data_IF_773440543812
#
_entry.id   IF_773440543812
#
_cell.length_a   1.000
_cell.length_b   1.000
_cell.length_c   1.000
_cell.angle_alpha   90.00
_cell.angle_beta   90.00
_cell.angle_gamma   90.00
#
_symmetry.space_group_name_H-M   'P 1'
#
loop_
_entity.id
_entity.type
_entity.pdbx_description
1 polymer ?
#
# COMPACT_ATOMS: atom_id res chain seq x y z
N UNK A 1 -26.47 20.13 80.65
CA UNK A 1 -26.75 20.44 79.19
C UNK A 1 -25.53 20.25 78.50
N UNK A 2 -25.41 18.70 77.70
CA UNK A 2 -23.83 18.71 77.78
C UNK A 2 -23.97 18.71 76.26
N UNK A 3 -23.08 18.82 75.33
CA UNK A 3 -23.12 19.33 72.94
C UNK A 3 -22.31 18.17 73.16
N UNK A 4 -22.87 17.05 72.52
CA UNK A 4 -21.71 15.76 71.80
C UNK A 4 -21.59 16.33 70.43
N UNK A 5 -20.35 16.64 70.34
CA UNK A 5 -20.10 17.10 69.17
C UNK A 5 -19.29 15.76 68.26
N UNK A 6 -20.39 15.18 67.18
CA UNK A 6 -19.49 14.10 66.38
C UNK A 6 -18.40 14.45 65.53
N UNK A 7 -17.78 13.71 65.65
CA UNK A 7 -16.58 14.25 64.62
C UNK A 7 -16.99 13.48 63.44
N UNK A 8 -17.17 14.18 62.16
CA UNK A 8 -16.82 13.47 61.20
C UNK A 8 -15.97 13.09 60.69
N UNK A 9 -15.75 11.52 60.10
CA UNK A 9 -14.61 11.16 59.51
C UNK A 9 -13.90 11.35 58.38
N UNK A 10 -12.73 12.01 57.65
CA UNK A 10 -12.45 12.08 57.00
C UNK A 10 -12.03 10.63 56.17
N UNK A 11 -12.56 10.30 55.14
CA UNK A 11 -12.14 9.06 54.91
C UNK A 11 -12.11 8.50 53.46
N UNK A 12 -13.73 8.86 53.01
CA UNK A 12 -14.50 8.98 51.94
C UNK A 12 -14.10 9.40 50.68
N UNK A 13 -14.09 10.56 50.41
CA UNK A 13 -13.24 11.76 49.34
C UNK A 13 -12.03 10.96 49.28
N UNK A 14 -11.48 10.83 49.56
CA UNK A 14 -9.78 10.54 49.28
C UNK A 14 -9.95 8.83 48.80
N UNK A 15 -10.28 8.21 49.22
CA UNK A 15 -10.37 6.86 48.63
C UNK A 15 -11.24 6.31 47.37
N UNK A 16 -12.42 7.65 46.93
CA UNK A 16 -12.65 7.77 45.88
C UNK A 16 -11.98 8.32 44.61
N UNK A 17 -11.02 9.58 45.25
CA UNK A 17 -10.17 10.01 44.16
C UNK A 17 -8.99 9.17 43.85
N UNK A 18 -8.42 8.36 44.91
CA UNK A 18 -8.04 7.10 44.37
C UNK A 18 -8.23 6.00 43.62
N UNK A 19 -9.84 5.76 43.81
CA UNK A 19 -10.50 4.69 42.92
C UNK A 19 -10.63 5.40 41.37
N UNK A 20 -11.13 6.39 41.22
CA UNK A 20 -11.11 7.15 40.10
C UNK A 20 -9.89 6.86 39.38
N UNK A 21 -8.91 7.84 40.15
CA UNK A 21 -7.34 7.71 39.48
C UNK A 21 -6.98 6.02 39.19
N UNK A 22 -7.22 5.21 40.34
CA UNK A 22 -6.79 3.66 39.57
C UNK A 22 -7.88 3.31 38.44
N UNK A 23 -9.24 3.68 38.43
CA UNK A 23 -9.96 3.08 37.25
C UNK A 23 -9.50 3.90 35.88
N UNK A 24 -8.61 4.98 35.97
CA UNK A 24 -8.52 5.84 35.05
C UNK A 24 -7.18 5.47 34.37
N UNK A 25 -6.17 4.97 35.08
CA UNK A 25 -5.15 3.78 34.87
C UNK A 25 -5.14 2.69 34.60
N UNK A 26 -6.12 2.25 35.27
CA UNK A 26 -6.70 0.85 34.66
C UNK A 26 -7.52 1.00 33.28
N UNK A 27 -8.43 1.53 33.19
CA UNK A 27 -9.36 2.17 31.73
C UNK A 27 -7.79 2.85 31.11
N UNK A 28 -6.50 3.10 31.47
CA UNK A 28 -5.51 3.73 30.83
C UNK A 28 -5.78 3.15 29.31
N UNK A 29 -5.66 3.97 28.37
CA UNK A 29 -6.00 3.92 26.65
C UNK A 29 -5.69 2.88 26.54
N UNK A 30 -5.98 1.41 25.87
CA UNK A 30 -4.98 0.54 25.50
C UNK A 30 -5.15 1.08 24.54
N UNK A 31 -3.13 1.46 24.04
CA UNK A 31 -2.86 1.86 22.82
C UNK A 31 -3.61 1.28 21.78
N UNK A 32 -3.99 1.96 20.54
CA UNK A 32 -4.16 1.23 19.16
C UNK A 32 -3.11 0.20 18.92
N UNK A 33 -2.84 -1.06 18.44
CA UNK A 33 -2.21 -1.72 17.99
C UNK A 33 -1.99 -1.64 16.37
N UNK A 34 -1.51 -0.76 15.82
CA UNK A 34 -1.65 -0.62 14.48
C UNK A 34 -0.77 -2.04 13.42
N UNK A 35 -1.12 -2.08 12.27
CA UNK A 35 -0.32 -3.38 11.84
C UNK A 35 0.15 -2.39 10.12
N UNK A 36 1.26 -2.89 9.98
CA UNK A 36 1.48 -2.59 8.56
C UNK A 36 2.40 -3.27 8.24
N UNK A 37 1.69 -4.65 6.84
CA UNK A 37 2.56 -5.84 6.17
C UNK A 37 3.41 -4.60 4.67
N UNK A 38 4.54 -5.07 5.15
CA UNK A 38 5.57 -4.01 4.12
C UNK A 38 6.41 -5.15 2.99
N UNK A 39 5.46 -5.34 2.35
CA UNK A 39 5.75 -6.54 0.94
C UNK A 39 6.86 -5.92 -0.24
N UNK A 40 7.83 -6.94 -0.74
CA UNK A 40 8.80 -6.44 -1.61
C UNK A 40 9.87 -5.83 -1.01
N UNK A 41 10.88 -5.41 -2.16
CA UNK A 41 12.23 -4.41 -1.56
C UNK A 41 12.85 -5.35 -1.37
N UNK A 42 14.41 -5.23 -1.05
CA UNK A 42 15.72 -5.68 -0.34
C UNK A 42 15.27 -5.49 1.26
N UNK A 43 16.36 -6.35 1.59
CA UNK A 43 16.03 -6.02 3.22
C UNK A 43 16.31 -4.60 3.81
N UNK A 44 17.56 -4.06 2.80
CA UNK A 44 17.57 -2.76 3.02
C UNK A 44 17.00 -1.56 2.65
N UNK A 45 16.52 -2.03 1.60
CA UNK A 45 15.23 -1.35 0.89
C UNK A 45 14.21 -0.88 2.04
N UNK A 46 13.71 -2.39 2.87
CA UNK A 46 12.79 -2.77 3.68
C UNK A 46 13.32 -1.61 5.27
N UNK A 47 14.83 -1.56 5.62
CA UNK A 47 15.03 -0.58 6.50
C UNK A 47 14.99 0.45 6.36
N UNK A 48 15.49 1.19 4.97
CA UNK A 48 15.17 2.74 4.44
C UNK A 48 13.87 2.75 5.07
N UNK A 49 12.85 2.22 4.14
CA UNK A 49 11.35 2.29 4.98
C UNK A 49 11.42 2.87 6.44
N UNK A 50 11.85 1.69 6.84
CA UNK A 50 11.13 1.66 8.34
C UNK A 50 11.93 3.12 9.67
N UNK A 51 13.40 3.26 8.57
CA UNK A 51 13.85 4.63 8.86
C UNK A 51 13.18 5.98 8.43
N UNK A 52 12.77 5.86 7.01
CA UNK A 52 11.88 7.04 6.74
C UNK A 52 10.98 7.16 7.47
N UNK A 53 10.01 6.45 8.01
CA UNK A 53 9.02 6.53 8.90
C UNK A 53 9.31 7.33 9.92
N UNK A 54 10.43 6.60 11.13
CA UNK A 54 11.28 6.94 12.22
C UNK A 54 12.24 8.70 12.17
N UNK A 55 12.68 8.72 10.89
CA UNK A 55 13.48 10.46 10.93
C UNK A 55 11.92 11.29 11.28
N UNK A 56 10.86 11.41 10.45
CA UNK A 56 10.26 12.45 9.77
C UNK A 56 9.48 13.16 11.58
N UNK A 57 9.30 11.93 12.58
CA UNK A 57 9.51 12.24 14.00
C UNK A 57 10.69 12.71 14.09
N UNK A 58 11.68 12.52 14.43
CA UNK A 58 13.27 13.05 15.04
C UNK A 58 13.44 14.28 14.23
N UNK A 59 13.39 14.82 13.58
CA UNK A 59 13.43 16.17 12.75
C UNK A 59 12.24 17.10 13.75
N UNK A 60 11.43 16.70 13.94
CA UNK A 60 10.37 17.84 14.65
C UNK A 60 11.04 17.96 16.36
N UNK A 61 11.61 16.73 16.85
CA UNK A 61 11.96 16.87 18.09
C UNK A 61 13.49 17.09 18.34
N UNK A 62 14.44 16.94 17.55
CA UNK A 62 15.61 17.61 17.65
C UNK A 62 16.21 19.22 18.04
N UNK A 63 14.99 20.01 17.86
CA UNK A 63 15.01 21.39 18.43
C UNK A 63 14.43 21.67 19.77
N UNK A 64 14.31 20.50 20.40
CA UNK A 64 14.12 20.76 21.57
C UNK A 64 14.88 20.14 22.82
N UNK A 65 14.97 18.70 22.48
CA UNK A 65 16.12 17.59 23.08
C UNK A 65 17.04 17.18 23.01
N UNK A 66 18.19 16.82 23.63
CA UNK A 66 19.35 16.48 23.70
C UNK A 66 18.99 14.68 22.86
N UNK A 67 19.44 14.27 21.72
CA UNK A 67 19.57 12.86 21.18
C UNK A 67 19.61 12.16 22.37
N UNK A 68 18.78 11.64 22.82
CA UNK A 68 18.50 10.40 23.75
C UNK A 68 18.31 8.96 22.92
N UNK A 69 19.13 7.91 22.94
CA UNK A 69 19.53 6.73 22.00
C UNK A 69 18.74 6.38 22.12
N UNK A 70 17.42 6.08 23.12
CA UNK A 70 16.39 5.61 23.75
C UNK A 70 15.29 5.47 22.45
N UNK A 71 14.88 6.47 21.50
CA UNK A 71 13.94 5.92 20.32
C UNK A 71 14.38 4.99 18.69
N UNK A 72 15.76 4.70 19.04
CA UNK A 72 15.71 3.81 17.76
C UNK A 72 14.55 2.75 17.46
N UNK A 73 14.35 3.09 16.38
CA UNK A 73 13.68 1.54 15.91
C UNK A 73 14.48 0.36 16.66
N UNK A 74 13.79 -0.53 16.92
CA UNK A 74 14.90 -2.40 17.04
C UNK A 74 15.00 -2.81 16.22
N UNK A 75 16.03 -3.44 15.76
CA UNK A 75 16.59 -3.65 14.41
C UNK A 75 15.62 -4.78 13.75
N UNK A 76 15.58 -4.80 12.48
CA UNK A 76 14.46 -5.83 11.86
C UNK A 76 15.15 -6.88 11.97
N UNK A 77 14.09 -8.04 12.86
CA UNK A 77 14.51 -9.31 13.03
C UNK A 77 13.71 -10.38 11.60
N UNK A 78 14.89 -10.98 10.85
CA UNK A 78 14.57 -11.62 9.52
C UNK A 78 14.76 -13.07 9.56
N UNK A 79 14.49 -13.66 10.34
CA UNK A 79 15.40 -14.75 10.78
C UNK A 79 14.00 -16.43 10.06
N UNK A 80 12.63 -15.89 9.47
CA UNK A 80 12.41 -17.20 9.14
C UNK A 80 11.46 -16.21 8.12
N UNK A 81 12.13 -15.80 7.11
CA UNK A 81 10.81 -14.99 5.68
C UNK A 81 10.21 -14.17 6.33
N UNK A 82 9.02 -13.94 7.47
CA UNK A 82 9.09 -13.01 7.84
C UNK A 82 9.65 -12.10 9.12
N UNK A 83 10.16 -10.79 8.99
CA UNK A 83 10.67 -9.86 9.39
C UNK A 83 9.34 -8.98 10.60
N UNK A 84 10.10 -8.39 11.74
CA UNK A 84 9.50 -7.84 12.72
C UNK A 84 10.30 -6.98 13.17
N UNK A 85 9.69 -5.81 13.32
CA UNK A 85 9.92 -4.41 14.37
C UNK A 85 8.48 -3.53 14.43
N UNK A 86 8.72 -2.73 15.27
CA UNK A 86 7.54 -1.89 15.52
C UNK A 86 8.36 -0.01 15.88
N UNK A 87 7.71 0.38 15.52
CA UNK A 87 6.95 1.93 15.78
C UNK A 87 6.53 2.27 16.74
N UNK A 88 6.30 3.43 17.85
CA UNK A 88 5.75 4.30 18.64
C UNK A 88 5.27 5.77 17.67
N UNK A 89 4.70 6.22 17.68
CA UNK A 89 3.27 6.78 16.27
C UNK A 89 3.42 7.94 18.39
N UNK A 90 3.47 9.03 18.12
CA UNK A 90 3.53 10.28 18.96
C UNK A 90 2.21 11.08 18.55
N UNK A 91 1.96 11.83 19.51
CA UNK A 91 0.65 13.03 18.59
C UNK A 91 2.01 14.20 18.17
N UNK A 92 1.21 15.40 17.60
CA UNK A 92 2.08 16.84 17.14
C UNK A 92 2.66 17.09 18.18
N UNK A 93 2.66 17.49 19.15
CA UNK A 93 3.39 17.85 20.19
C UNK A 93 4.76 16.73 20.99
N UNK A 94 4.30 15.93 20.45
CA UNK A 94 5.19 14.76 21.07
C UNK A 94 5.53 14.78 22.58
N UNK A 95 4.11 14.73 23.31
CA UNK A 95 3.95 14.17 24.83
C UNK A 95 3.86 13.16 24.95
N UNK A 96 2.33 12.78 24.35
CA UNK A 96 1.69 11.49 24.26
C UNK A 96 1.95 10.83 22.88
N UNK A 97 1.95 9.19 23.76
CA UNK A 97 1.66 8.39 22.53
C UNK A 97 0.55 7.96 22.03
N UNK A 98 0.17 8.16 20.78
CA UNK A 98 -1.23 7.90 20.02
C UNK A 98 -1.48 6.58 19.83
N UNK A 99 -0.15 5.73 19.16
CA UNK A 99 -0.42 4.53 18.67
C UNK A 99 0.82 3.48 18.50
N UNK A 100 1.20 2.46 18.42
CA UNK A 100 1.86 1.15 18.26
C UNK A 100 1.68 1.04 16.92
N UNK A 101 2.47 1.45 16.08
CA UNK A 101 2.76 0.41 14.58
C UNK A 101 3.88 -0.82 14.72
N UNK A 102 2.89 -1.73 14.53
CA UNK A 102 3.55 -3.26 14.45
C UNK A 102 4.01 -3.53 13.14
N UNK A 103 5.03 -3.57 12.28
CA UNK A 103 5.33 -3.69 11.24
C UNK A 103 6.01 -5.38 11.15
N UNK A 104 5.55 -5.85 10.12
CA UNK A 104 5.58 -7.12 9.49
C UNK A 104 6.55 -6.72 8.23
N UNK A 105 7.40 -7.46 7.60
CA UNK A 105 8.36 -7.60 6.34
C UNK A 105 8.29 -8.74 5.69
N UNK A 106 8.17 -8.72 4.45
CA UNK A 106 8.45 -9.87 3.67
C UNK A 106 9.28 -9.85 2.04
N UNK A 107 9.88 -10.30 1.81
CA UNK A 107 10.43 -9.95 0.91
C UNK A 107 10.79 -10.66 -0.57
N UNK A 108 9.55 -11.84 -0.29
CA UNK A 108 9.63 -12.70 -1.60
C UNK A 108 8.02 -12.52 -1.76
N UNK A 109 7.39 -12.80 -2.95
CA UNK A 109 6.15 -13.27 -3.25
C UNK A 109 5.54 -14.58 -3.18
N UNK A 110 6.42 -15.49 -2.34
CA UNK A 110 6.02 -17.03 -2.61
C UNK A 110 4.92 -17.20 -2.16
N UNK A 111 3.86 -18.41 -2.69
CA UNK A 111 2.68 -19.11 -2.00
C UNK A 111 2.79 -19.53 -0.76
N UNK A 112 4.09 -20.30 -0.34
CA UNK A 112 4.33 -20.69 0.23
C UNK A 112 4.13 -20.25 2.08
N UNK A 113 4.28 -18.37 2.02
CA UNK A 113 4.61 -17.50 2.64
C UNK A 113 3.01 -17.11 2.82
N UNK A 114 1.68 -17.52 2.38
CA UNK A 114 0.61 -17.16 1.90
C UNK A 114 -0.22 -16.83 3.73
N UNK A 115 0.30 -18.56 4.37
CA UNK A 115 -0.28 -19.16 5.59
C UNK A 115 0.02 -18.25 6.69
N UNK A 116 1.27 -17.26 6.35
CA UNK A 116 2.04 -16.33 7.75
C UNK A 116 1.83 -15.46 7.62
N UNK A 117 0.90 -14.68 6.75
CA UNK A 117 0.40 -13.18 6.24
C UNK A 117 -1.30 -14.14 6.75
N UNK A 118 -1.80 -14.90 6.25
CA UNK A 118 -3.29 -15.15 7.05
C UNK A 118 -3.96 -14.95 8.35
N UNK A 119 -1.92 -15.38 9.39
CA UNK A 119 -2.40 -15.26 10.40
C UNK A 119 -2.09 -13.99 11.41
N UNK A 120 -1.87 -13.16 10.29
CA UNK A 120 -2.06 -11.51 10.55
C UNK A 120 -3.22 -10.84 10.98
N UNK A 121 -4.14 -11.55 9.88
CA UNK A 121 -5.66 -11.00 9.52
C UNK A 121 -6.33 -11.94 10.31
N UNK A 122 -6.61 -11.65 11.74
CA UNK A 122 -7.52 -11.87 11.98
C UNK A 122 -8.70 -10.61 12.55
N UNK A 123 -9.71 -11.28 12.63
CA UNK A 123 -10.92 -10.55 12.54
C UNK A 123 -10.85 -8.94 12.87
N UNK A 124 -10.07 -9.01 14.39
CA UNK A 124 -9.95 -7.97 15.30
C UNK A 124 -9.07 -6.92 14.80
N UNK A 125 -8.24 -7.59 13.70
CA UNK A 125 -6.93 -6.85 13.07
C UNK A 125 -6.82 -6.27 11.54
N UNK A 126 -8.08 -6.76 11.07
CA UNK A 126 -7.80 -6.34 9.48
C UNK A 126 -8.45 -4.79 10.33
N UNK A 127 -9.19 -4.10 11.07
CA UNK A 127 -9.71 -2.85 10.34
C UNK A 127 -8.24 -1.84 10.87
N UNK A 128 -7.07 -2.53 11.83
CA UNK A 128 -6.08 -1.95 12.10
C UNK A 128 -4.95 -2.26 11.17
N UNK A 129 -5.33 -2.62 9.93
CA UNK A 129 -4.05 -3.61 9.54
C UNK A 129 -4.55 -2.47 8.07
N UNK A 130 -2.68 -2.19 7.13
CA UNK A 130 -2.74 -1.82 5.93
C UNK A 130 -2.01 -2.37 4.77
N UNK A 131 -1.57 -2.82 4.08
CA UNK A 131 -0.53 -3.08 3.22
C UNK A 131 0.38 -2.45 2.34
N UNK A 132 1.49 -2.45 2.43
CA UNK A 132 2.42 -1.24 1.74
C UNK A 132 3.06 -2.69 0.50
N UNK A 133 3.42 -2.06 -0.39
CA UNK A 133 4.26 -2.57 -1.49
C UNK A 133 5.34 -1.70 -1.81
N UNK A 134 6.80 -2.20 -1.87
CA UNK A 134 7.80 -1.55 -2.07
C UNK A 134 8.13 -1.55 -3.65
N UNK A 135 8.11 -0.72 -4.39
CA UNK A 135 9.08 -0.53 -5.76
C UNK A 135 10.67 0.40 -5.49
N UNK A 136 11.19 -0.14 -6.48
CA UNK A 136 12.74 0.68 -6.68
C UNK A 136 12.85 1.65 -8.68
N UNK A 137 12.94 2.77 -8.06
CA UNK A 137 13.20 3.01 -9.61
C UNK A 137 14.31 3.01 -9.85
N UNK A 138 15.43 2.13 -9.52
CA UNK A 138 16.39 1.93 -10.02
C UNK A 138 16.07 0.90 -11.03
N UNK A 139 14.62 0.54 -11.24
CA UNK A 139 14.27 -0.87 -12.36
C UNK A 139 12.92 -1.04 -12.50
N UNK A 140 12.53 0.45 -12.98
CA UNK A 140 11.39 0.83 -13.45
C UNK A 140 10.08 -0.12 -13.93
N UNK A 141 11.41 -0.90 -15.28
CA UNK A 141 10.72 -1.99 -15.67
C UNK A 141 10.26 -2.87 -15.22
N UNK A 142 10.43 -3.06 -13.82
CA UNK A 142 10.01 -4.73 -13.26
C UNK A 142 8.54 -4.25 -12.26
N UNK A 143 8.42 -2.95 -12.00
CA UNK A 143 7.38 -2.43 -11.32
C UNK A 143 5.85 -3.35 -11.70
N UNK A 144 5.60 -3.14 -12.82
CA UNK A 144 4.57 -3.76 -13.00
C UNK A 144 4.29 -5.31 -12.65
N UNK A 145 5.54 -6.11 -13.06
CA UNK A 145 5.49 -7.56 -12.41
C UNK A 145 5.42 -7.87 -11.08
N UNK A 146 5.81 -6.81 -10.38
CA UNK A 146 6.18 -6.92 -8.76
C UNK A 146 4.74 -6.40 -8.18
N UNK A 147 3.86 -5.31 -8.86
CA UNK A 147 2.81 -5.10 -8.01
C UNK A 147 1.91 -6.70 -8.38
N UNK A 148 2.14 -7.36 -9.87
CA UNK A 148 1.21 -8.67 -10.04
C UNK A 148 1.30 -9.67 -8.99
N UNK A 149 2.94 -10.23 -8.83
CA UNK A 149 2.96 -10.86 -8.26
C UNK A 149 2.50 -10.58 -6.73
N UNK A 150 2.57 -9.44 -6.34
CA UNK A 150 2.22 -8.98 -4.37
C UNK A 150 0.92 -8.90 -4.73
N UNK A 151 0.18 -8.35 -5.55
CA UNK A 151 -1.68 -8.39 -5.74
C UNK A 151 -2.20 -10.16 -5.69
N UNK A 152 -1.47 -10.73 -6.38
CA UNK A 152 -1.68 -12.05 -6.91
C UNK A 152 -1.38 -13.07 -5.35
N UNK A 153 -0.77 -12.91 -4.21
CA UNK A 153 -0.16 -13.40 -3.11
C UNK A 153 -1.65 -12.55 -2.37
N UNK A 154 -1.36 -10.82 -2.61
CA UNK A 154 -2.52 -11.03 -1.12
C UNK A 154 -4.09 -11.88 -1.79
N UNK A 155 -4.50 -11.40 -2.86
CA UNK A 155 -6.02 -12.19 -3.16
C UNK A 155 -5.76 -13.46 -2.56
N UNK A 156 -4.65 -14.23 -2.84
CA UNK A 156 -4.75 -15.13 -2.07
C UNK A 156 -4.71 -15.25 -1.06
N UNK A 157 -4.17 -14.95 -0.31
CA UNK A 157 -4.44 -14.26 1.61
C UNK A 157 -5.63 -14.32 2.05
N UNK A 158 -6.05 -13.28 1.29
CA UNK A 158 -8.19 -12.64 1.59
C UNK A 158 -8.80 -13.77 1.09
N UNK A 159 -8.32 -14.50 0.08
CA UNK A 159 -9.74 -15.68 -0.42
C UNK A 159 -9.48 -17.12 0.66
N UNK A 160 -8.06 -17.17 1.14
CA UNK A 160 -8.07 -17.99 2.17
C UNK A 160 -8.31 -17.94 3.67
N UNK A 161 -9.04 -16.55 3.84
CA UNK A 161 -9.42 -16.43 5.59
C UNK A 161 -10.76 -17.18 5.32
N UNK A 162 -10.90 -17.24 7.01
CA UNK A 162 -12.47 -17.68 7.29
C UNK A 162 -13.24 -16.83 6.73
N UNK A 163 -14.67 -17.18 7.37
CA UNK A 163 -15.92 -16.56 7.10
C UNK A 163 -15.94 -15.06 7.51
N UNK A 164 -15.88 -15.10 9.18
CA UNK A 164 -15.73 -14.37 10.31
C UNK A 164 -14.72 -12.89 9.73
N UNK A 165 -13.28 -13.54 9.29
CA UNK A 165 -12.49 -12.57 8.59
C UNK A 165 -12.85 -11.95 6.83
N UNK A 166 -13.74 -12.73 6.29
CA UNK A 166 -13.97 -11.62 4.95
C UNK A 166 -15.15 -11.33 5.74
N UNK A 167 -16.13 -11.07 6.40
CA UNK A 167 -16.82 -10.77 6.71
C UNK A 167 -16.37 -8.51 6.90
N UNK A 168 -15.37 -9.45 8.17
CA UNK A 168 -14.68 -8.27 8.53
C UNK A 168 -13.83 -7.19 7.49
N UNK A 169 -13.18 -7.52 6.40
CA UNK A 169 -12.58 -7.46 5.42
C UNK A 169 -13.75 -6.61 4.97
N UNK A 170 -15.10 -6.94 4.11
CA UNK A 170 -16.20 -6.32 3.47
C UNK A 170 -16.76 -4.82 4.76
N UNK A 171 -16.56 -5.01 6.00
CA UNK A 171 -17.10 -3.88 6.72
C UNK A 171 -16.04 -2.80 6.89
N UNK A 172 -14.83 -3.44 6.91
CA UNK A 172 -13.29 -2.40 6.67
C UNK A 172 -13.39 -1.54 5.26
N UNK A 173 -13.63 -2.34 4.02
CA UNK A 173 -14.25 -2.01 2.99
C UNK A 173 -14.78 -0.68 2.64
N UNK A 174 -16.57 -0.94 3.00
CA UNK A 174 -17.50 0.02 3.57
C UNK A 174 -17.15 1.18 4.68
N UNK A 175 -16.38 1.23 5.39
CA UNK A 175 -15.88 1.81 6.28
C UNK A 175 -15.06 2.77 5.70
N UNK A 176 -14.15 2.36 4.52
CA UNK A 176 -13.24 3.50 4.27
C UNK A 176 -13.99 4.19 3.35
N UNK A 177 -14.92 3.37 2.48
CA UNK A 177 -15.71 4.43 1.57
C UNK A 177 -16.43 5.64 2.40
N UNK A 178 -16.58 5.42 3.44
CA UNK A 178 -17.51 6.20 4.01
C UNK A 178 -16.46 7.40 5.14
N UNK A 179 -14.73 7.02 4.94
CA UNK A 179 -13.93 7.74 5.38
C UNK A 179 -13.98 8.54 3.70
N UNK A 180 -13.46 8.17 3.04
CA UNK A 180 -13.11 8.76 1.56
C UNK A 180 -14.15 9.72 1.21
N UNK A 181 -15.18 9.26 1.80
CA UNK A 181 -16.31 10.55 1.09
C UNK A 181 -16.50 11.46 1.60
N UNK A 182 -16.22 11.46 3.72
CA UNK A 182 -15.69 12.33 4.31
C UNK A 182 -14.90 13.40 4.03
N UNK A 183 -13.41 13.36 3.65
CA UNK A 183 -12.23 13.47 3.27
C UNK A 183 -12.59 14.28 1.73
N UNK A 184 -13.26 13.93 0.77
CA UNK A 184 -13.79 14.63 -0.40
C UNK A 184 -14.83 15.71 0.14
N UNK A 185 -16.25 15.49 0.83
CA UNK A 185 -16.96 16.21 1.43
C UNK A 185 -15.97 18.09 2.50
N UNK A 186 -15.03 16.84 3.35
CA UNK A 186 -13.82 18.31 3.81
C UNK A 186 -12.67 19.29 3.03
N UNK A 187 -12.75 18.46 2.02
CA UNK A 187 -11.88 19.56 0.36
C UNK A 187 -12.80 20.24 -0.01
N UNK A 188 -14.12 20.34 -0.14
CA UNK A 188 -14.86 20.94 -0.69
C UNK A 188 -15.88 21.52 0.43
N UNK A 189 -16.02 22.98 -0.04
CA UNK A 189 -16.72 24.40 0.77
C UNK A 189 -18.24 24.08 0.49
N UNK A 190 -18.61 23.08 -0.69
CA UNK A 190 -20.31 23.13 -0.91
C UNK A 190 -20.40 21.86 -0.16
N UNK A 191 -22.11 21.98 0.24
CA UNK A 191 -22.70 20.73 0.79
C UNK A 191 -22.73 19.33 -0.74
N UNK A 192 -21.61 18.80 -1.27
CA UNK A 192 -21.72 18.25 -2.24
C UNK A 192 -22.71 16.58 -1.35
N UNK A 193 -23.06 16.07 -1.90
CA UNK A 193 -23.46 14.65 -1.72
C UNK A 193 -22.12 13.97 -2.10
N UNK A 194 -22.32 12.69 -1.72
CA UNK A 194 -21.05 11.39 -1.89
C UNK A 194 -21.30 11.58 -3.65
N UNK A 195 -20.39 11.84 -3.96
CA UNK A 195 -20.02 11.12 -5.26
C UNK A 195 -20.13 9.45 -5.51
N UNK A 196 -21.24 8.80 -6.26
CA UNK A 196 -20.93 7.52 -6.39
C UNK A 196 -19.37 7.02 -7.13
N UNK A 197 -18.87 5.91 -6.45
CA UNK A 197 -17.48 5.62 -7.64
C UNK A 197 -17.59 5.48 -9.06
N UNK A 198 -16.87 5.64 -9.86
CA UNK A 198 -16.37 6.51 -11.07
C UNK A 198 -15.73 4.58 -11.83
N UNK A 199 -16.20 4.90 -13.00
CA UNK A 199 -15.77 3.58 -13.77
C UNK A 199 -14.17 3.36 -13.42
N UNK A 200 -14.18 1.81 -12.97
CA UNK A 200 -12.05 1.42 -12.48
C UNK A 200 -11.81 1.77 -11.14
N UNK A 201 -12.75 2.74 -10.57
CA UNK A 201 -12.76 3.01 -8.85
C UNK A 201 -12.97 2.18 -8.16
N UNK A 202 -11.57 1.42 -7.73
CA UNK A 202 -12.12 0.36 -6.43
C UNK A 202 -12.79 -1.01 -7.29
N UNK A 203 -12.82 -1.20 -8.27
CA UNK A 203 -13.15 -2.30 -8.95
C UNK A 203 -12.99 -3.98 -8.42
N UNK A 204 -11.59 -3.70 -7.95
CA UNK A 204 -11.05 -5.22 -7.55
C UNK A 204 -10.46 -4.90 -5.79
N UNK A 205 -10.97 -4.49 -4.91
CA UNK A 205 -10.68 -4.28 -3.60
C UNK A 205 -10.00 -5.35 -2.85
N UNK A 206 -8.78 -4.73 -2.02
CA UNK A 206 -8.37 -5.87 -1.17
C UNK A 206 -8.85 -6.31 0.08
N UNK A 207 -9.92 -5.56 0.43
CA UNK A 207 -10.47 -5.20 1.86
C UNK A 207 -9.57 -4.33 2.77
N UNK A 208 -8.58 -4.13 2.58
CA UNK A 208 -7.23 -3.72 3.36
C UNK A 208 -6.83 -2.06 2.38
N UNK A 209 -6.32 -1.47 3.40
CA UNK A 209 -6.09 -0.01 2.65
C UNK A 209 -4.40 -0.16 2.02
N UNK A 210 -4.56 -0.62 0.58
CA UNK A 210 -3.21 -0.67 0.08
C UNK A 210 -2.13 1.07 -0.13
N UNK A 211 -1.12 0.48 -0.27
CA UNK A 211 -0.32 1.71 -0.50
C UNK A 211 1.05 1.32 -1.20
N UNK A 212 1.45 1.97 -2.50
CA UNK A 212 2.65 1.24 -3.07
C UNK A 212 3.56 2.60 -3.05
N UNK A 213 4.60 2.34 -2.59
CA UNK A 213 5.69 3.18 -2.20
C UNK A 213 6.77 2.85 -3.03
N UNK A 214 7.01 3.64 -4.30
CA UNK A 214 8.43 3.86 -5.39
C UNK A 214 9.52 4.84 -4.84
N UNK A 215 10.09 3.63 -4.36
CA UNK A 215 11.75 3.93 -3.20
C UNK A 215 12.72 4.60 -4.60
N UNK A 216 13.68 5.57 -3.71
CA UNK A 216 14.60 5.81 -4.62
C UNK A 216 14.61 6.59 -5.59
N UNK A 217 13.57 7.70 -5.48
CA UNK A 217 13.22 8.47 -6.52
C UNK A 217 14.04 9.77 -7.42
N UNK A 218 15.70 9.98 -6.56
CA UNK A 218 16.18 10.24 -7.31
C UNK A 218 17.12 9.81 -8.71
N UNK A 219 16.87 8.38 -8.38
CA UNK A 219 17.31 7.81 -9.48
C UNK A 219 16.53 7.82 -11.10
N UNK A 220 15.65 9.23 -11.03
CA UNK A 220 14.81 9.45 -11.60
C UNK A 220 15.79 10.14 -13.37
N UNK A 221 17.00 10.91 -12.37
CA UNK A 221 17.49 12.00 -13.22
C UNK A 221 18.85 10.89 -13.77
N UNK A 222 18.88 9.84 -13.23
CA UNK A 222 19.70 9.01 -13.83
C UNK A 222 19.66 8.45 -14.57
N UNK A 223 18.09 8.02 -14.62
CA UNK A 223 17.42 7.11 -15.79
C UNK A 223 17.17 8.22 -17.13
N UNK A 224 16.85 9.55 -16.86
CA UNK A 224 17.10 10.76 -17.84
C UNK A 224 18.57 10.63 -18.56
N UNK A 225 19.82 11.37 -17.80
CA UNK A 225 21.05 10.95 -18.25
C UNK A 225 21.23 9.87 -18.93
N UNK A 226 21.36 8.64 -18.26
CA UNK A 226 22.17 7.23 -18.69
C UNK A 226 21.49 6.50 -19.81
N UNK A 227 20.53 6.73 -19.36
CA UNK A 227 19.32 5.78 -20.19
C UNK A 227 18.71 6.19 -21.06
N UNK A 228 18.82 7.76 -21.39
CA UNK A 228 17.71 8.49 -22.17
C UNK A 228 16.40 8.21 -22.03
N UNK A 229 15.81 8.05 -21.15
CA UNK A 229 14.57 8.56 -20.56
C UNK A 229 14.19 10.08 -20.59
N UNK A 230 12.68 10.11 -21.12
CA UNK A 230 12.10 11.06 -21.22
C UNK A 230 10.74 11.09 -20.69
N UNK A 231 10.33 12.64 -20.35
CA UNK A 231 9.09 13.17 -19.45
C UNK A 231 8.42 11.93 -20.02
N UNK A 232 7.61 11.64 -21.35
CA UNK A 232 7.37 10.25 -22.02
C UNK A 232 6.87 9.40 -21.40
N UNK A 233 8.42 8.87 -21.00
CA UNK A 233 7.89 7.48 -20.22
C UNK A 233 7.76 7.44 -18.74
N UNK A 234 8.10 8.65 -18.42
CA UNK A 234 7.71 9.19 -16.54
C UNK A 234 6.05 9.15 -16.37
N UNK A 235 5.42 10.13 -17.33
CA UNK A 235 4.50 9.74 -17.49
C UNK A 235 3.59 8.67 -17.91
N UNK A 236 4.27 8.42 -18.30
CA UNK A 236 3.74 6.58 -19.21
C UNK A 236 3.85 5.68 -17.95
N UNK A 237 4.72 5.73 -17.07
CA UNK A 237 4.79 5.08 -16.00
C UNK A 237 4.11 5.83 -14.94
N UNK A 238 3.78 6.86 -14.67
CA UNK A 238 2.56 7.27 -13.57
C UNK A 238 1.52 7.19 -14.13
N UNK A 239 1.38 6.99 -15.47
CA UNK A 239 -0.27 6.55 -15.59
C UNK A 239 -0.96 5.25 -15.55
N UNK A 240 -0.01 4.34 -15.78
CA UNK A 240 0.39 2.95 -15.76
C UNK A 240 -0.21 2.82 -14.64
N UNK A 241 0.98 3.04 -13.16
CA UNK A 241 0.44 2.89 -12.18
C UNK A 241 -0.67 3.37 -11.71
N UNK A 242 -1.23 4.59 -11.74
CA UNK A 242 -2.05 5.14 -11.09
C UNK A 242 -3.52 4.68 -11.78
N UNK A 243 -3.46 4.02 -12.69
CA UNK A 243 -4.75 2.53 -13.53
C UNK A 243 -4.66 1.50 -12.83
N UNK A 244 -3.65 1.05 -12.74
CA UNK A 244 -3.33 -0.01 -11.73
C UNK A 244 -4.24 -0.06 -10.33
N UNK A 245 -3.58 0.93 -9.19
CA UNK A 245 -3.59 1.45 -8.23
C UNK A 245 -4.96 1.85 -7.84
N UNK A 246 -5.75 2.27 -8.54
CA UNK A 246 -7.00 2.80 -8.95
C UNK A 246 -8.04 1.83 -8.75
N UNK A 247 -7.83 0.65 -9.09
CA UNK A 247 -8.63 -0.94 -9.12
C UNK A 247 -8.77 -1.46 -7.81
N UNK A 248 -7.68 -1.14 -7.40
CA UNK A 248 -7.66 -1.30 -5.52
C UNK A 248 -8.26 -0.47 -4.82
N UNK A 249 -8.38 0.77 -5.18
CA UNK A 249 -8.15 1.96 -4.20
C UNK A 249 -7.02 1.82 -3.55
N UNK A 250 -5.87 2.26 -4.30
CA UNK A 250 -4.67 2.42 -3.47
C UNK A 250 -4.02 3.39 -3.63
N UNK A 251 -3.33 3.83 -2.86
CA UNK A 251 -2.06 5.34 -2.55
C UNK A 251 -0.88 4.94 -2.86
N UNK A 252 -0.23 5.88 -3.55
CA UNK A 252 0.75 5.80 -4.02
C UNK A 252 1.37 7.08 -3.96
N UNK A 253 3.09 6.72 -3.41
CA UNK A 253 3.88 8.04 -3.08
C UNK A 253 5.55 7.71 -3.50
N UNK A 254 6.22 8.54 -3.80
CA UNK A 254 7.97 8.32 -4.64
C UNK A 254 8.21 9.10 -3.02
N UNK A 255 9.40 8.34 -3.25
CA UNK A 255 10.46 8.52 -1.73
C UNK A 255 11.68 8.89 -1.88
N UNK A 256 12.41 9.33 -1.60
CA UNK A 256 13.96 9.62 -1.10
C UNK A 256 14.31 9.93 -0.23
N UNK A 257 15.66 9.14 0.35
CA UNK A 257 16.13 8.65 1.54
C UNK A 257 16.51 10.11 2.05
N UNK A 258 16.36 11.13 1.60
CA UNK A 258 16.81 12.68 1.80
C UNK A 258 15.96 13.01 2.19
N UNK A 259 14.74 13.12 1.65
CA UNK A 259 13.39 13.89 1.77
C UNK A 259 12.42 13.02 2.12
N UNK A 260 11.67 11.76 2.93
CA UNK A 260 10.99 10.77 3.05
C UNK A 260 9.50 11.76 3.17
N UNK A 261 9.27 13.11 3.30
CA UNK A 261 8.15 13.99 3.40
C UNK A 261 6.85 13.29 4.12
N UNK A 262 6.28 12.46 2.73
CA UNK A 262 4.83 12.53 2.39
C UNK A 262 4.35 11.12 3.14
N UNK A 263 5.74 10.42 3.26
CA UNK A 263 5.39 8.77 3.72
C UNK A 263 4.73 9.04 5.27
N UNK A 264 4.91 9.40 6.15
CA UNK A 264 4.38 9.25 7.34
C UNK A 264 2.73 9.54 7.64
N UNK A 265 2.63 10.73 6.64
CA UNK A 265 1.21 11.43 6.96
C UNK A 265 0.34 10.53 6.09
N UNK A 266 0.90 10.01 4.97
CA UNK A 266 -0.13 8.74 3.85
C UNK A 266 -0.02 7.22 4.94
N UNK A 267 1.03 6.77 5.21
CA UNK A 267 0.64 6.01 6.91
C UNK A 267 0.05 6.08 7.48
N UNK A 268 -0.39 7.12 8.26
CA UNK A 268 -1.25 7.00 9.13
C UNK A 268 -2.50 7.56 9.03
N UNK A 269 -2.68 8.62 7.86
CA UNK A 269 -4.09 8.19 7.22
C UNK A 269 -4.78 7.04 6.89
N UNK A 270 -3.96 6.27 5.70
CA UNK A 270 -4.25 4.42 5.50
C UNK A 270 -4.39 3.73 6.70
N UNK A 271 -3.96 3.86 8.08
CA UNK A 271 -4.01 3.60 9.49
C UNK A 271 -5.32 3.96 10.26
N UNK A 272 -5.63 5.23 9.76
CA UNK A 272 -6.96 6.29 10.45
C UNK A 272 -6.02 6.19 11.90
N UNK A 273 -4.41 7.04 12.06
CA UNK A 273 -4.05 7.08 12.74
C UNK A 273 -4.26 8.94 13.13
N UNK A 274 -4.84 9.52 14.11
CA UNK A 274 -5.26 11.07 13.98
C UNK A 274 -4.10 11.42 14.48
N UNK A 275 -2.49 12.05 14.09
CA UNK A 275 -1.77 12.21 14.41
C UNK A 275 -1.02 13.88 14.12
N UNK A 276 -1.76 14.02 13.22
CA UNK A 276 -1.53 15.19 12.78
C UNK A 276 -2.99 16.33 12.31
N UNK A 277 -3.12 17.65 12.98
CA UNK A 277 -3.96 18.31 12.73
C UNK A 277 -4.16 19.08 11.76
N UNK A 278 -3.11 18.50 10.22
CA UNK A 278 -3.65 19.09 9.21
C UNK A 278 -4.29 18.06 8.32
N UNK A 279 -5.05 17.52 9.08
CA UNK A 279 -5.84 16.93 7.90
C UNK A 279 -5.80 15.34 6.77
N UNK A 280 -6.51 15.11 5.97
CA UNK A 280 -5.57 14.11 4.95
C UNK A 280 -4.68 14.78 3.94
N UNK A 281 -3.70 13.91 3.54
CA UNK A 281 -2.61 14.42 2.89
C UNK A 281 -2.79 14.85 1.51
N UNK A 282 -2.68 15.88 1.31
CA UNK A 282 -2.46 16.78 -0.26
C UNK A 282 -1.83 15.94 -1.11
N UNK A 283 -2.60 15.52 -2.48
CA UNK A 283 -2.36 15.17 -3.57
C UNK A 283 -1.12 16.04 -4.37
N UNK A 284 -0.06 15.31 -4.65
CA UNK A 284 0.85 15.95 -5.87
C UNK A 284 1.49 14.92 -6.60
N UNK A 285 0.80 15.21 -8.05
CA UNK A 285 0.79 14.67 -9.20
C UNK A 285 2.32 15.54 -10.12
N UNK A 286 2.50 16.90 -9.43
CA UNK A 286 2.64 18.04 -10.87
C UNK A 286 4.58 17.44 -10.82
N UNK A 287 5.28 17.30 -9.25
CA UNK A 287 6.16 16.82 -9.17
C UNK A 287 6.96 15.87 -9.51
N UNK A 288 7.71 15.40 -10.27
CA UNK A 288 8.06 13.61 -10.72
C UNK A 288 8.45 13.23 -9.72
N UNK A 289 9.35 14.00 -9.19
CA UNK A 289 10.78 13.20 -7.73
C UNK A 289 9.67 12.92 -6.04
N UNK A 290 8.21 13.67 -6.40
CA UNK A 290 7.47 13.43 -5.33
C UNK A 290 6.05 13.48 -5.03
N UNK A 291 5.83 13.09 -6.23
CA UNK A 291 4.59 12.03 -6.96
C UNK A 291 3.80 11.72 -5.20
N UNK A 292 2.64 12.31 -5.13
CA UNK A 292 1.71 11.92 -3.55
C UNK A 292 0.21 11.53 -4.40
N UNK A 293 0.12 10.59 -4.35
CA UNK A 293 -1.41 10.31 -4.38
C UNK A 293 -2.33 9.51 -3.43
N UNK A 294 -3.12 10.19 -2.32
CA UNK A 294 -3.79 9.71 -1.98
C UNK A 294 -4.96 8.64 -2.69
N UNK A 295 -5.06 7.56 -1.16
CA UNK A 295 -6.01 6.55 -1.66
C UNK A 295 -7.33 6.83 -1.78
N UNK A 296 -7.97 7.03 -2.72
CA UNK A 296 -9.66 7.18 -3.12
C UNK A 296 -9.39 8.80 -3.50
N UNK A 297 -8.47 9.12 -3.96
CA UNK A 297 -8.50 10.36 -4.36
C UNK A 297 -8.64 10.67 -5.93
N UNK A 298 -7.56 9.74 -7.04
CA UNK A 298 -8.01 9.39 -8.52
C UNK A 298 -8.96 8.87 -8.68
N UNK A 299 -8.88 8.94 -10.47
CA UNK A 299 -10.10 9.08 -11.28
C UNK A 299 -9.33 8.60 -12.71
N UNK A 300 -10.17 7.96 -13.68
CA UNK A 300 -9.75 8.06 -14.89
C UNK A 300 -9.88 9.16 -15.60
N UNK A 301 -10.79 10.14 -15.05
CA UNK A 301 -10.17 11.63 -15.80
C UNK A 301 -8.78 12.24 -15.80
N UNK A 302 -8.83 12.34 -13.86
CA UNK A 302 -7.58 13.12 -13.80
C UNK A 302 -6.04 11.89 -14.35
N UNK A 303 -6.46 11.15 -14.96
CA UNK A 303 -5.15 10.17 -15.33
C UNK A 303 -4.96 10.37 -16.39
N UNK A 304 -5.94 10.39 -17.28
CA UNK A 304 -5.75 10.77 -18.73
C UNK A 304 -5.53 12.72 -19.07
N UNK A 305 -5.66 13.31 -18.06
CA UNK A 305 -4.87 15.12 -18.42
C UNK A 305 -3.42 14.88 -17.93
N UNK A 306 -3.12 13.54 -17.40
CA UNK A 306 -1.75 13.84 -17.71
C UNK A 306 -0.88 13.76 -18.97
N UNK A 307 -1.59 12.86 -19.88
CA UNK A 307 -1.01 12.39 -21.02
C UNK A 307 -1.89 12.32 -22.03
N UNK A 308 -2.22 12.71 -23.14
CA UNK A 308 -3.03 12.07 -24.84
C UNK A 308 -2.57 10.95 -24.91
N UNK A 309 -3.42 10.07 -25.39
CA UNK A 309 -3.28 8.73 -26.15
C UNK A 309 -2.97 7.87 -25.23
N UNK A 310 -2.77 7.56 -23.75
CA UNK A 310 -3.03 6.37 -23.07
C UNK A 310 -4.56 5.81 -22.30
N UNK A 311 -4.52 4.89 -23.32
CA UNK A 311 -5.81 3.86 -22.95
C UNK A 311 -5.76 3.30 -21.26
N UNK A 312 -6.70 3.97 -20.59
CA UNK A 312 -6.85 3.51 -19.11
C UNK A 312 -7.48 2.63 -19.55
N UNK A 313 -8.41 2.74 -19.80
CA UNK A 313 -9.50 0.94 -20.17
C UNK A 313 -9.24 -0.24 -20.40
N UNK A 314 -8.20 -0.14 -21.42
CA UNK A 314 -7.45 -1.06 -21.90
C UNK A 314 -6.80 -1.95 -20.71
N UNK A 315 -5.93 -0.72 -20.00
CA UNK A 315 -4.75 -1.70 -19.02
C UNK A 315 -6.10 -1.40 -17.78
N UNK A 316 -6.78 -1.10 -17.21
CA UNK A 316 -7.62 -1.41 -16.49
C UNK A 316 -8.49 -2.67 -16.46
N UNK A 317 -9.00 -3.38 -17.62
CA UNK A 317 -9.39 -4.43 -18.40
C UNK A 317 -8.27 -5.88 -18.12
N UNK A 318 -7.41 -5.39 -19.00
CA UNK A 318 -5.86 -6.22 -19.04
C UNK A 318 -5.25 -6.92 -17.71
N UNK A 319 -5.35 -5.62 -16.70
CA UNK A 319 -5.00 -5.66 -15.17
C UNK A 319 -5.62 -6.72 -14.59
N UNK A 320 -7.49 -6.49 -14.20
CA UNK A 320 -8.05 -7.47 -14.00
C UNK A 320 -8.05 -8.76 -14.59
N UNK A 321 -8.11 -9.18 -15.71
CA UNK A 321 -7.71 -10.52 -16.02
C UNK A 321 -6.00 -11.23 -15.22
N UNK A 322 -4.83 -10.28 -15.38
CA UNK A 322 -3.47 -10.44 -15.38
C UNK A 322 -3.20 -11.12 -13.30
N UNK A 323 -4.05 -10.59 -12.53
CA UNK A 323 -4.69 -10.61 -11.46
C UNK A 323 -5.22 -12.29 -10.57
N UNK A 324 -6.30 -12.58 -11.87
CA UNK A 324 -6.45 -13.41 -11.60
C UNK A 324 -5.41 -14.65 -11.62
N UNK A 325 -5.75 -16.04 -10.47
CA UNK A 325 -4.62 -16.81 -10.66
C UNK A 325 -5.30 -17.67 -12.14
N UNK A 326 -4.58 -17.98 -12.60
CA UNK A 326 -5.23 -18.98 -13.89
C UNK A 326 -4.96 -20.25 -13.00
N UNK A 327 -5.56 -21.49 -12.71
CA UNK A 327 -5.70 -22.73 -12.40
C UNK A 327 -4.33 -22.91 -13.16
N UNK A 328 -3.38 -23.51 -12.23
CA UNK A 328 -2.10 -24.26 -12.52
C UNK A 328 -2.68 -25.34 -13.34
N UNK A 329 -2.25 -25.40 -14.80
CA UNK A 329 -2.39 -26.83 -15.80
C UNK A 329 -1.95 -27.82 -14.89
N UNK A 330 -2.18 -28.53 -14.33
CA UNK A 330 -1.64 -29.88 -13.60
C UNK A 330 -0.28 -30.09 -14.87
N UNK A 331 1.41 -30.11 -14.48
CA UNK A 331 2.23 -30.12 -15.27
C UNK A 331 2.12 -31.89 -15.46
N UNK A 332 1.60 -32.25 -16.52
CA UNK A 332 1.54 -33.66 -16.70
C UNK A 332 2.75 -34.50 -16.48
N UNK A 333 2.59 -35.61 -15.65
CA UNK A 333 3.48 -36.28 -15.39
C UNK A 333 4.10 -36.75 -17.15
N UNK A 334 5.38 -36.53 -17.58
CA UNK A 334 5.90 -37.02 -18.84
C UNK A 334 5.64 -38.70 -18.75
N UNK A 335 4.50 -39.33 -19.94
CA UNK A 335 4.76 -40.44 -19.59
C UNK A 335 5.51 -40.85 -21.33
N UNK A 336 6.47 -41.87 -21.06
CA UNK A 336 7.08 -42.12 -22.05
C UNK A 336 5.99 -42.45 -23.68
N UNK A 337 6.36 -41.78 -24.44
CA UNK A 337 6.01 -42.06 -25.81
C UNK A 337 6.07 -43.48 -26.39
N UNK A 338 5.47 -44.49 -26.69
CA UNK A 338 5.01 -45.42 -27.57
C UNK A 338 4.34 -44.78 -29.00
N UNK A 339 5.28 -45.03 -29.97
CA UNK A 339 5.01 -44.96 -31.53
C UNK A 339 3.85 -46.05 -31.80
N UNK A 340 2.40 -45.37 -31.80
CA UNK A 340 1.55 -46.01 -33.06
C UNK A 340 0.19 -45.63 -32.88
N UNK A 341 -0.67 -45.28 -34.21
CA UNK A 341 -1.44 -45.19 -34.86
C UNK A 341 -1.84 -43.43 -35.07
N UNK A 342 -2.11 -43.16 -36.47
CA UNK A 342 -2.51 -42.52 -37.11
C UNK A 342 -4.28 -43.03 -37.55
N UNK A 343 -4.93 -42.14 -37.14
CA UNK A 343 -6.33 -41.68 -38.01
C UNK A 343 -6.50 -40.66 -37.52
N UNK A 344 -6.70 -39.66 -38.65
CA UNK A 344 -7.74 -38.52 -38.78
C UNK A 344 -8.50 -37.75 -37.47
N UNK A 345 -8.37 -36.62 -37.98
CA UNK A 345 -9.77 -35.67 -38.13
C UNK A 345 -9.89 -35.09 -36.79
N UNK A 346 -9.65 -33.70 -37.20
CA UNK A 346 -10.38 -32.23 -36.28
C UNK A 346 -9.11 -31.34 -36.07
N UNK A 347 -8.70 -30.46 -36.69
CA UNK A 347 -8.03 -29.54 -36.59
C UNK A 347 -8.77 -28.38 -35.62
N UNK A 348 -8.76 -29.03 -34.30
CA UNK A 348 -9.02 -27.61 -33.07
C UNK A 348 -8.05 -26.81 -32.94
N UNK A 349 -8.05 -25.12 -33.96
CA UNK A 349 -7.83 -24.24 -33.63
C UNK A 349 -6.99 -23.84 -32.00
N UNK A 350 -5.69 -24.27 -31.95
CA UNK A 350 -5.08 -23.50 -30.71
C UNK A 350 -5.91 -22.54 -30.51
N UNK A 351 -7.01 -22.28 -29.10
CA UNK A 351 -7.55 -21.04 -28.26
C UNK A 351 -6.67 -20.10 -28.56
N UNK A 352 -6.32 -18.84 -29.39
CA UNK A 352 -5.87 -17.38 -29.48
C UNK A 352 -5.90 -16.47 -28.06
N UNK A 353 -6.71 -17.60 -26.64
CA UNK A 353 -6.63 -16.65 -25.14
C UNK A 353 -5.39 -16.78 -24.62
N UNK A 354 -4.44 -17.76 -25.22
CA UNK A 354 -3.71 -18.12 -24.03
C UNK A 354 -2.18 -16.58 -24.39
N UNK A 355 -2.38 -16.24 -25.98
CA UNK A 355 -1.40 -15.07 -26.03
C UNK A 355 -1.97 -13.73 -25.92
N UNK A 356 -3.22 -13.51 -25.42
CA UNK A 356 -3.57 -12.12 -25.13
C UNK A 356 -3.52 -11.68 -23.79
N UNK A 357 -2.81 -13.02 -22.94
CA UNK A 357 -2.54 -12.87 -20.97
C UNK A 357 -1.32 -12.10 -20.62
N UNK A 358 -0.28 -12.15 -21.61
CA UNK A 358 0.75 -10.77 -21.15
C UNK A 358 0.66 -10.24 -22.06
N UNK A 359 0.47 -9.41 -22.53
CA UNK A 359 -0.05 -8.17 -23.54
C UNK A 359 0.54 -7.32 -22.79
N UNK A 360 -0.12 -6.80 -21.91
CA UNK A 360 0.11 -5.69 -20.96
C UNK A 360 1.63 -5.23 -20.22
N UNK A 361 1.58 -6.69 -19.30
CA UNK A 361 3.03 -6.52 -18.85
C UNK A 361 4.28 -6.87 -19.66
N UNK A 362 3.59 -7.20 -20.89
CA UNK A 362 4.74 -6.81 -22.04
C UNK A 362 4.77 -5.80 -22.95
N UNK A 363 4.21 -5.08 -22.98
CA UNK A 363 3.62 -4.00 -23.77
C UNK A 363 4.52 -3.04 -23.09
N UNK A 364 4.33 -3.06 -21.41
CA UNK A 364 5.17 -1.66 -20.88
C UNK A 364 5.90 -2.36 -20.63
N UNK A 365 6.83 -3.36 -20.00
CA UNK A 365 8.36 -3.78 -20.21
C UNK A 365 8.87 -3.45 -21.38
N UNK A 366 8.34 -3.59 -22.79
CA UNK A 366 8.93 -3.03 -23.80
C UNK A 366 8.88 -1.67 -23.76
N UNK A 367 7.59 -0.80 -23.42
CA UNK A 367 8.02 0.43 -23.82
C UNK A 367 8.89 0.99 -22.80
N UNK A 368 9.36 0.58 -21.50
CA UNK A 368 10.12 0.87 -20.66
C UNK A 368 11.51 0.82 -20.53
N UNK A 369 11.78 -0.72 -21.09
CA UNK A 369 13.23 -0.97 -21.45
C UNK A 369 14.33 -0.40 -22.47
N UNK A 370 13.31 -0.38 -23.54
CA UNK A 370 13.82 0.18 -24.97
C UNK A 370 13.06 1.92 -24.99
N UNK A 371 13.52 2.91 -24.77
CA UNK A 371 13.49 4.54 -24.56
C UNK A 371 13.60 4.69 -25.88
N UNK A 372 14.25 4.17 -26.89
CA UNK A 372 14.57 4.16 -28.06
C UNK A 372 13.97 2.83 -28.88
N UNK A 373 12.55 3.30 -29.50
CA UNK A 373 12.16 2.96 -30.67
C UNK A 373 12.99 3.09 -31.69
N UNK A 374 13.34 1.87 -32.51
CA UNK A 374 13.78 2.00 -33.81
C UNK A 374 12.80 2.40 -34.66
N UNK A 375 13.77 3.86 -34.84
CA UNK A 375 13.34 5.07 -36.11
C UNK A 375 12.41 4.24 -37.40
N UNK A 376 10.93 4.26 -37.19
CA UNK A 376 10.56 3.73 -38.09
C UNK A 376 10.98 4.06 -39.95
N UNK A 377 11.66 2.67 -40.16
CA UNK A 377 11.97 3.07 -41.51
C UNK A 377 11.27 3.62 -43.04
N UNK A 378 11.27 4.85 -43.17
CA UNK A 378 10.78 5.23 -44.26
C UNK A 378 10.55 4.34 -45.22
N UNK A 379 9.47 4.08 -45.95
CA UNK A 379 9.17 3.20 -46.87
C UNK A 379 10.59 3.65 -48.20
N UNK A 380 11.20 2.95 -48.42
CA UNK A 380 12.57 2.95 -49.90
C UNK A 380 10.89 3.40 -51.06
N UNK A 381 10.77 4.79 -51.25
CA UNK A 381 10.41 5.20 -52.30
C UNK A 381 11.10 4.75 -53.39
N UNK A 382 10.83 3.47 -54.40
CA UNK A 382 11.42 3.38 -55.73
C UNK A 382 10.46 3.30 -56.57
#
# INVERSE_FOLDING_TARGET
MARSQSKSRPGSSERDMWSTLLDKVASGKRLPDKKLIVLGGSQESQRDFVDSLAQQQQQKTTRLRKPDQKNAAPPLATRFGLGYTYHNVYDSDHEDMVARLSLYTLTSPDKQYAPLLTRLLTPDAIPNTAAVILLDWAKPWDFIHTLRQWTRLLNLVTSSLDETAQEALQENMSAWQHRRDRDIATSMTDNHTPLPLGPGEHDDPLGLPLLVVCQNAQHIESLEKERGYREAHFDYILQFLRTVLLKHGAGLVYTMPAQPGSLQPLVHHALDINSSPDGPPKHNVVDRDRVLVPPGWDSWGKIRVLREGFDVEGVSRAWGVEIQDLPSTPSSPTQPITPEAQTAGDAVEPSLAVAEQDTTITLYEQQIQNPHPPAPSLPKLE
#
